data_IF_492141826853
#
_entry.id   IF_492141826853
#
_cell.length_a   1.000
_cell.length_b   1.000
_cell.length_c   1.000
_cell.angle_alpha   90.00
_cell.angle_beta   90.00
_cell.angle_gamma   90.00
#
_symmetry.space_group_name_H-M   'P 1'
#
loop_
_entity.id
_entity.type
_entity.pdbx_description
1 polymer ?
#
# COMPACT_ATOMS: atom_id res chain seq x y z
N UNK A 1 27.57 77.11 -44.72
CA UNK A 1 26.95 77.37 -46.08
C UNK A 1 26.43 75.74 -46.46
N UNK A 2 27.93 75.38 -47.09
CA UNK A 2 27.53 73.75 -47.32
C UNK A 2 26.74 73.07 -46.34
N UNK A 3 26.83 73.09 -45.06
CA UNK A 3 26.34 71.95 -44.37
C UNK A 3 24.91 72.48 -43.65
N UNK A 4 24.40 73.71 -43.96
CA UNK A 4 22.96 74.11 -44.35
C UNK A 4 21.98 73.30 -45.03
N UNK A 5 22.88 73.41 -46.44
CA UNK A 5 21.83 72.46 -47.74
C UNK A 5 22.16 71.44 -47.31
N UNK A 6 23.22 70.47 -46.57
CA UNK A 6 23.18 68.98 -47.01
C UNK A 6 22.22 68.83 -45.82
N UNK A 7 21.67 69.90 -44.53
CA UNK A 7 21.05 69.38 -44.04
C UNK A 7 19.54 69.11 -44.34
N UNK A 8 19.27 70.50 -45.09
CA UNK A 8 18.09 70.94 -46.29
C UNK A 8 17.63 69.93 -47.03
N UNK A 9 18.57 69.53 -47.54
CA UNK A 9 18.53 68.37 -48.60
C UNK A 9 18.15 67.40 -48.17
N UNK A 10 18.62 66.81 -46.82
CA UNK A 10 19.03 65.61 -46.02
C UNK A 10 16.60 65.72 -45.51
N UNK A 11 16.58 66.28 -44.98
CA UNK A 11 14.84 66.87 -44.50
C UNK A 11 14.31 67.09 -45.45
N UNK A 12 14.63 67.16 -46.81
CA UNK A 12 13.53 66.83 -47.93
C UNK A 12 13.52 65.68 -48.54
N UNK A 13 14.54 64.71 -48.55
CA UNK A 13 14.21 63.37 -48.40
C UNK A 13 14.09 62.31 -47.54
N UNK A 14 14.43 62.60 -46.15
CA UNK A 14 12.96 62.25 -45.06
C UNK A 14 11.83 62.27 -45.30
N UNK A 15 11.04 64.10 -45.53
CA UNK A 15 9.60 63.66 -46.21
C UNK A 15 9.32 63.06 -47.01
N UNK A 16 10.18 63.00 -47.96
CA UNK A 16 9.29 62.49 -49.20
C UNK A 16 9.74 60.69 -48.89
N UNK A 17 10.29 60.31 -47.95
CA UNK A 17 10.30 59.06 -47.70
C UNK A 17 9.41 58.57 -46.77
N UNK A 18 8.84 59.46 -45.62
CA UNK A 18 7.62 59.52 -45.29
C UNK A 18 6.40 59.68 -45.50
N UNK A 19 6.50 60.42 -46.93
CA UNK A 19 4.91 60.40 -48.19
C UNK A 19 5.09 59.01 -48.30
N UNK A 20 6.05 58.17 -49.04
CA UNK A 20 6.30 57.24 -49.63
C UNK A 20 5.72 55.77 -48.90
N UNK A 21 6.40 56.54 -47.67
CA UNK A 21 5.84 54.88 -46.67
C UNK A 21 4.80 55.30 -45.98
N UNK A 22 4.21 56.27 -46.17
CA UNK A 22 2.50 56.23 -45.61
C UNK A 22 2.88 56.37 -44.05
N UNK A 23 4.22 56.63 -43.11
CA UNK A 23 4.32 56.34 -41.83
C UNK A 23 5.84 57.83 -41.69
N UNK A 24 5.53 58.33 -40.66
CA UNK A 24 6.53 59.37 -40.11
C UNK A 24 8.05 58.38 -39.35
N UNK A 25 9.08 58.80 -39.82
CA UNK A 25 10.04 58.43 -39.26
C UNK A 25 10.66 57.52 -37.70
N UNK A 26 9.58 58.44 -37.20
CA UNK A 26 9.12 58.26 -35.50
C UNK A 26 8.27 56.69 -35.51
N UNK A 27 7.25 56.80 -36.29
CA UNK A 27 5.95 56.01 -36.05
C UNK A 27 6.87 54.01 -36.66
N UNK A 28 7.31 54.45 -38.10
CA UNK A 28 7.86 53.39 -38.68
C UNK A 28 9.48 52.74 -37.09
N UNK A 29 9.85 53.65 -36.03
CA UNK A 29 10.48 52.97 -35.43
C UNK A 29 10.00 52.80 -34.25
N UNK A 30 8.86 53.24 -33.79
CA UNK A 30 8.27 52.49 -32.91
C UNK A 30 7.71 51.34 -33.18
N UNK A 31 6.86 51.02 -34.35
CA UNK A 31 6.74 49.87 -35.09
C UNK A 31 7.44 48.86 -34.98
N UNK A 32 9.04 49.10 -35.44
CA UNK A 32 9.92 48.45 -35.56
C UNK A 32 10.30 47.56 -34.18
N UNK A 33 10.51 48.15 -33.26
CA UNK A 33 10.71 48.14 -31.60
C UNK A 33 9.55 47.52 -31.27
N UNK A 34 7.96 47.47 -31.40
CA UNK A 34 6.79 46.60 -31.46
C UNK A 34 7.40 45.46 -31.53
N UNK A 35 7.72 45.55 -32.96
CA UNK A 35 7.67 43.53 -33.43
C UNK A 35 8.91 42.96 -32.97
N UNK A 36 10.01 43.83 -32.84
CA UNK A 36 11.17 43.13 -31.79
C UNK A 36 10.81 42.54 -30.33
N UNK A 37 10.13 43.66 -29.79
CA UNK A 37 9.78 42.65 -28.39
C UNK A 37 8.51 41.87 -28.70
N UNK A 38 7.55 41.72 -29.82
CA UNK A 38 6.31 41.05 -30.15
C UNK A 38 7.78 39.46 -30.63
N UNK A 39 9.04 39.79 -31.23
CA UNK A 39 9.33 38.52 -31.64
C UNK A 39 10.23 37.69 -30.49
N UNK A 40 10.87 38.77 -29.49
CA UNK A 40 11.31 38.73 -28.41
C UNK A 40 10.80 37.52 -27.43
N UNK A 41 9.45 37.92 -26.92
CA UNK A 41 8.18 37.33 -26.28
C UNK A 41 7.82 35.83 -27.00
N UNK A 42 7.85 36.15 -27.98
CA UNK A 42 7.25 34.69 -29.08
C UNK A 42 8.78 33.83 -28.57
N UNK A 43 10.04 34.15 -28.69
CA UNK A 43 11.44 33.62 -28.45
C UNK A 43 11.22 32.72 -27.39
N UNK A 44 10.81 33.94 -26.47
CA UNK A 44 11.55 33.37 -25.01
C UNK A 44 9.90 32.63 -24.66
N UNK A 45 8.94 32.71 -25.38
CA UNK A 45 7.46 31.32 -24.42
C UNK A 45 8.21 30.02 -24.96
N UNK A 46 8.88 30.49 -26.36
CA UNK A 46 9.58 28.66 -27.03
C UNK A 46 10.39 28.33 -26.16
N UNK A 47 11.59 29.30 -25.57
CA UNK A 47 12.54 28.59 -24.76
C UNK A 47 11.47 28.27 -23.40
N UNK A 48 10.65 28.85 -22.67
CA UNK A 48 10.03 28.52 -21.37
C UNK A 48 9.50 27.03 -21.33
N UNK A 49 8.92 27.15 -22.67
CA UNK A 49 8.35 25.74 -23.23
C UNK A 49 9.26 24.38 -23.09
N UNK A 50 10.27 24.47 -23.82
CA UNK A 50 11.33 23.71 -23.88
C UNK A 50 12.22 23.39 -22.77
N UNK A 51 12.63 24.39 -21.76
CA UNK A 51 13.00 24.23 -20.68
C UNK A 51 12.02 23.27 -19.70
N UNK A 52 10.65 23.58 -19.45
CA UNK A 52 9.49 23.01 -18.88
C UNK A 52 9.35 21.77 -19.67
N UNK A 53 9.80 21.38 -21.26
CA UNK A 53 9.22 19.75 -21.68
C UNK A 53 10.30 18.79 -21.21
N UNK A 54 11.67 20.00 -21.19
CA UNK A 54 13.34 19.08 -20.94
C UNK A 54 12.92 18.46 -19.48
N UNK A 55 12.43 19.32 -18.58
CA UNK A 55 12.22 19.25 -16.98
C UNK A 55 11.38 17.69 -16.67
N UNK A 56 10.04 18.04 -17.31
CA UNK A 56 9.43 16.73 -17.21
C UNK A 56 9.81 15.85 -17.67
N UNK A 57 10.62 15.78 -18.83
CA UNK A 57 11.22 14.70 -19.21
C UNK A 57 12.19 14.28 -18.59
N UNK A 58 13.14 14.28 -17.41
CA UNK A 58 14.04 14.73 -17.02
C UNK A 58 13.28 13.88 -15.62
N UNK A 59 12.07 14.54 -15.09
CA UNK A 59 11.56 14.25 -13.53
C UNK A 59 10.89 12.76 -13.93
N UNK A 60 10.67 12.90 -15.18
CA UNK A 60 10.19 10.59 -15.71
C UNK A 60 11.08 10.19 -15.48
N UNK A 61 12.38 10.48 -15.90
CA UNK A 61 13.34 9.66 -16.53
C UNK A 61 13.54 9.07 -14.81
N UNK A 62 14.07 10.20 -14.20
CA UNK A 62 13.76 10.22 -12.54
C UNK A 62 13.20 9.21 -11.51
N UNK A 63 11.72 9.50 -11.78
CA UNK A 63 10.82 8.94 -10.92
C UNK A 63 10.64 7.16 -11.79
N UNK A 64 11.12 6.91 -13.07
CA UNK A 64 11.15 5.21 -13.36
C UNK A 64 12.56 4.69 -12.50
N UNK A 65 13.56 5.66 -12.68
CA UNK A 65 14.69 5.10 -11.66
C UNK A 65 14.58 4.99 -10.32
N UNK A 66 14.01 5.91 -9.47
CA UNK A 66 13.40 5.64 -8.14
C UNK A 66 12.67 4.41 -8.30
N UNK A 67 11.82 4.46 -8.79
CA UNK A 67 10.74 2.97 -8.95
C UNK A 67 11.54 2.05 -8.90
N UNK A 68 12.56 1.62 -10.05
CA UNK A 68 13.23 0.28 -10.32
C UNK A 68 13.98 0.12 -9.18
N UNK A 69 15.06 0.92 -8.39
CA UNK A 69 15.61 0.73 -7.92
C UNK A 69 15.37 0.71 -6.90
N UNK A 70 13.46 0.72 -6.14
CA UNK A 70 13.06 0.79 -4.96
C UNK A 70 12.30 -0.68 -5.17
N UNK A 71 12.33 -1.19 -6.15
CA UNK A 71 12.23 -2.95 -6.47
C UNK A 71 13.10 -3.71 -6.20
N UNK A 72 14.22 -3.49 -6.55
CA UNK A 72 15.49 -4.12 -6.65
C UNK A 72 16.03 -3.88 -5.27
N UNK A 73 15.79 -3.17 -4.41
CA UNK A 73 16.05 -3.36 -3.13
C UNK A 73 15.04 -4.22 -2.37
N UNK A 74 14.08 -5.04 -2.64
CA UNK A 74 13.49 -5.22 -2.14
C UNK A 74 13.16 -6.62 -2.64
N UNK A 75 13.68 -7.09 -3.33
CA UNK A 75 13.69 -8.73 -4.27
C UNK A 75 13.76 -10.03 -3.06
N UNK A 76 12.88 -10.45 -2.45
CA UNK A 76 12.99 -11.88 -2.00
C UNK A 76 11.62 -12.71 -2.55
N UNK A 77 12.31 -14.15 -2.67
CA UNK A 77 10.93 -15.03 -2.93
C UNK A 77 10.40 -15.04 -1.58
N UNK A 78 9.03 -15.68 -2.12
CA UNK A 78 7.67 -16.00 -1.36
C UNK A 78 7.11 -16.98 -1.93
N UNK A 79 7.10 -18.59 -1.01
CA UNK A 79 5.94 -19.22 -1.25
C UNK A 79 4.72 -18.71 -1.46
N UNK A 80 3.64 -19.19 -2.45
CA UNK A 80 1.85 -19.58 -2.68
C UNK A 80 1.57 -20.07 -1.43
N UNK A 81 0.61 -19.51 -0.91
CA UNK A 81 -0.04 -20.25 0.34
C UNK A 81 -1.34 -20.68 0.17
N UNK A 82 -2.04 -21.74 0.14
CA UNK A 82 -3.05 -21.83 -0.61
C UNK A 82 -3.99 -21.81 0.81
N UNK A 83 -5.47 -21.67 0.57
CA UNK A 83 -6.81 -21.49 0.89
C UNK A 83 -7.32 -21.84 1.81
N UNK A 84 -7.18 -23.51 1.78
CA UNK A 84 -7.18 -24.53 2.55
C UNK A 84 -6.74 -25.01 3.72
N UNK A 85 -6.46 -25.45 4.44
CA UNK A 85 -6.10 -26.09 5.60
C UNK A 85 -6.12 -27.26 5.87
N UNK A 86 -5.39 -28.53 5.04
CA UNK A 86 -5.82 -29.92 5.34
C UNK A 86 -4.87 -30.41 6.52
N UNK A 87 -5.87 -30.89 7.07
CA UNK A 87 -5.28 -31.41 8.58
C UNK A 87 -4.98 -33.13 8.19
N UNK A 88 -3.89 -33.87 8.03
CA UNK A 88 -3.10 -34.70 7.93
C UNK A 88 -3.73 -35.50 9.09
N UNK A 89 -4.07 -37.28 9.19
CA UNK A 89 -4.07 -38.29 10.32
C UNK A 89 -3.51 -39.04 10.03
N UNK A 90 -2.75 -39.56 11.22
CA UNK A 90 -2.09 -40.91 11.05
C UNK A 90 -2.92 -42.35 10.71
N UNK A 91 -4.08 -42.15 11.17
CA UNK A 91 -5.15 -43.37 10.71
C UNK A 91 -6.42 -43.39 10.95
N UNK A 92 -7.52 -43.86 10.63
CA UNK A 92 -8.79 -44.10 10.77
C UNK A 92 -9.22 -44.27 12.21
N UNK A 93 -8.84 -44.73 13.02
CA UNK A 93 -9.03 -44.76 14.43
C UNK A 93 -8.97 -43.50 14.76
N UNK A 94 -7.94 -42.81 14.31
CA UNK A 94 -7.72 -41.12 15.10
C UNK A 94 -8.42 -40.72 14.38
N UNK A 95 -9.13 -40.60 13.13
CA UNK A 95 -10.18 -40.40 12.48
C UNK A 95 -11.95 -40.42 13.65
N UNK A 96 -11.45 -41.64 13.47
CA UNK A 96 -13.06 -41.74 14.60
C UNK A 96 -13.37 -41.71 15.66
N UNK A 97 -12.07 -41.48 16.68
CA UNK A 97 -12.04 -40.41 17.94
C UNK A 97 -12.12 -38.75 17.68
N UNK A 98 -11.92 -38.71 16.67
CA UNK A 98 -11.66 -36.83 16.69
C UNK A 98 -13.22 -36.52 16.38
N UNK A 99 -14.09 -37.62 15.45
CA UNK A 99 -15.79 -37.53 15.30
C UNK A 99 -16.24 -37.82 16.27
N UNK A 100 -15.74 -38.60 17.39
CA UNK A 100 -16.71 -39.51 18.50
C UNK A 100 -17.71 -40.09 18.41
N UNK A 101 -18.42 -40.39 19.32
CA UNK A 101 -20.09 -41.02 19.20
C UNK A 101 -20.76 -40.20 18.40
N UNK A 102 -21.76 -40.43 17.28
CA UNK A 102 -22.61 -39.62 17.17
C UNK A 102 -22.09 -38.01 16.37
N UNK A 103 -20.88 -37.96 16.26
CA UNK A 103 -20.13 -36.75 15.78
C UNK A 103 -20.07 -35.85 17.43
N UNK A 104 -20.30 -35.96 18.23
CA UNK A 104 -20.32 -35.10 19.39
C UNK A 104 -18.88 -34.59 19.95
N UNK A 105 -17.87 -35.09 19.38
CA UNK A 105 -16.40 -34.18 19.65
C UNK A 105 -16.48 -33.19 18.63
N UNK A 106 -16.56 -33.71 17.47
CA UNK A 106 -16.42 -32.74 16.35
C UNK A 106 -17.15 -31.51 16.79
N UNK A 107 -18.71 -31.80 16.90
CA UNK A 107 -19.78 -30.35 17.43
C UNK A 107 -19.07 -29.68 18.51
N UNK A 108 -18.50 -30.33 19.29
CA UNK A 108 -17.93 -29.62 20.23
C UNK A 108 -16.45 -29.03 19.99
N UNK A 109 -16.10 -29.44 19.04
CA UNK A 109 -14.77 -28.84 18.57
C UNK A 109 -15.64 -27.73 17.64
N UNK A 110 -16.29 -27.42 16.95
CA UNK A 110 -16.62 -26.66 16.05
C UNK A 110 -17.75 -25.66 17.10
N UNK A 111 -18.61 -26.05 18.10
CA UNK A 111 -19.00 -24.78 18.96
C UNK A 111 -17.41 -24.13 19.85
N UNK A 112 -16.42 -24.48 20.04
CA UNK A 112 -15.62 -24.27 20.60
C UNK A 112 -14.37 -23.60 20.31
N UNK A 113 -14.13 -23.49 18.74
CA UNK A 113 -13.45 -22.96 17.63
C UNK A 113 -14.17 -21.64 16.88
N UNK A 114 -15.74 -22.19 16.66
CA UNK A 114 -16.61 -21.22 15.20
C UNK A 114 -16.19 -22.18 14.08
N UNK A 115 -15.72 -22.84 13.87
CA UNK A 115 -14.75 -23.63 12.39
C UNK A 115 -16.18 -24.96 12.32
N UNK A 116 -16.00 -25.21 10.83
CA UNK A 116 -16.65 -26.18 10.11
C UNK A 116 -16.43 -27.30 10.00
N UNK A 117 -16.05 -28.60 10.35
CA UNK A 117 -15.28 -29.68 10.32
C UNK A 117 -15.94 -30.24 9.51
N UNK A 118 -15.19 -30.22 8.16
CA UNK A 118 -15.49 -31.51 7.14
C UNK A 118 -14.80 -32.73 7.09
N UNK A 119 -15.99 -33.71 7.00
CA UNK A 119 -14.91 -34.59 7.08
C UNK A 119 -16.28 -36.05 6.14
N UNK A 120 -14.82 -36.04 4.78
CA UNK A 120 -15.37 -36.69 3.80
C UNK A 120 -14.69 -38.49 3.65
N UNK A 121 -14.33 -38.66 2.31
CA UNK A 121 -14.61 -39.99 2.20
C UNK A 121 -12.76 -40.23 2.16
N UNK A 122 -11.90 -38.44 1.99
CA UNK A 122 -10.54 -38.80 1.42
C UNK A 122 -10.42 -39.54 2.91
N UNK A 123 -9.02 -40.49 3.11
CA UNK A 123 -8.96 -41.33 3.83
C UNK A 123 -7.37 -40.48 4.89
N UNK A 124 -7.61 -40.83 6.19
CA UNK A 124 -5.81 -40.04 6.76
C UNK A 124 -6.30 -38.31 6.75
N UNK A 125 -7.45 -37.89 6.12
CA UNK A 125 -7.54 -36.13 6.00
C UNK A 125 -8.85 -35.65 6.64
N UNK A 126 -8.75 -34.89 7.31
CA UNK A 126 -9.82 -33.87 7.78
C UNK A 126 -10.27 -32.25 6.91
N UNK A 127 -10.78 -31.88 6.77
CA UNK A 127 -10.68 -30.49 6.07
C UNK A 127 -11.47 -29.07 7.10
N UNK A 128 -10.51 -28.17 7.47
CA UNK A 128 -10.96 -26.74 8.43
C UNK A 128 -11.76 -25.60 7.16
N UNK A 129 -12.67 -25.51 7.67
CA UNK A 129 -13.50 -24.53 6.68
C UNK A 129 -14.00 -23.63 7.96
N UNK A 130 -13.74 -22.18 7.44
CA UNK A 130 -13.66 -21.16 8.22
C UNK A 130 -13.28 -20.25 7.53
N UNK A 131 -14.12 -19.03 7.55
CA UNK A 131 -13.90 -17.26 7.43
C UNK A 131 -12.65 -16.48 8.02
N UNK A 132 -12.60 -17.02 9.36
CA UNK A 132 -11.67 -16.70 9.85
C UNK A 132 -10.38 -17.57 9.92
N UNK A 133 -9.52 -17.23 9.69
CA UNK A 133 -8.26 -18.19 9.30
C UNK A 133 -7.57 -18.08 10.68
N UNK A 134 -7.85 -16.78 11.86
CA UNK A 134 -7.20 -17.73 13.15
C UNK A 134 -8.29 -18.37 14.33
N UNK A 135 -9.04 -18.32 14.03
CA UNK A 135 -10.13 -19.83 14.18
C UNK A 135 -9.53 -21.11 13.85
N UNK A 136 -9.10 -21.03 12.21
CA UNK A 136 -8.51 -22.48 11.42
C UNK A 136 -7.79 -22.90 12.00
N UNK A 137 -6.97 -21.62 12.68
CA UNK A 137 -5.43 -22.37 13.49
C UNK A 137 -5.54 -22.68 14.87
N UNK A 138 -6.66 -21.90 15.53
CA UNK A 138 -7.20 -22.47 17.06
C UNK A 138 -7.67 -23.85 16.50
N UNK A 139 -8.52 -24.25 15.64
CA UNK A 139 -8.46 -25.57 15.77
C UNK A 139 -8.04 -26.78 15.31
N UNK A 140 -7.03 -25.96 13.95
CA UNK A 140 -6.02 -26.82 13.83
C UNK A 140 -4.53 -27.15 14.77
N UNK A 141 -4.50 -26.38 15.61
CA UNK A 141 -3.38 -26.67 16.68
C UNK A 141 -4.05 -27.36 17.69
N UNK A 142 -5.52 -26.98 18.22
CA UNK A 142 -6.13 -27.69 19.51
C UNK A 142 -6.66 -29.17 18.79
N UNK A 143 -6.90 -29.72 17.23
CA UNK A 143 -6.76 -30.85 16.98
C UNK A 143 -4.82 -31.52 17.01
N UNK A 144 -4.12 -30.59 16.50
CA UNK A 144 -3.19 -31.67 17.40
C UNK A 144 -2.22 -31.98 18.69
N UNK A 145 -2.98 -30.52 19.05
CA UNK A 145 -2.98 -31.44 20.76
C UNK A 145 -3.40 -32.44 21.58
N UNK A 146 -4.89 -32.56 20.89
CA UNK A 146 -5.75 -33.93 21.49
C UNK A 146 -5.88 -34.67 20.45
N UNK A 147 -4.99 -34.87 19.42
CA UNK A 147 -4.34 -36.32 19.04
C UNK A 147 -3.07 -36.65 19.49
N UNK A 148 -2.16 -35.75 19.85
CA UNK A 148 -0.88 -36.00 20.77
C UNK A 148 -1.13 -36.87 22.13
N UNK A 149 -2.38 -35.94 22.42
CA UNK A 149 -2.82 -36.31 23.86
C UNK A 149 -3.28 -37.61 24.21
N UNK A 150 -4.03 -38.21 23.28
CA UNK A 150 -5.00 -39.36 22.64
C UNK A 150 -6.43 -39.51 23.31
N UNK A 151 -6.88 -38.15 24.20
CA UNK A 151 -7.80 -37.82 25.10
C UNK A 151 -8.95 -36.56 23.92
N UNK A 152 -9.68 -37.42 23.34
CA UNK A 152 -10.75 -36.54 22.92
C UNK A 152 -12.39 -36.63 23.16
N UNK A 153 -12.50 -35.88 24.04
CA UNK A 153 -13.99 -36.07 24.85
C UNK A 153 -14.46 -34.30 24.92
N UNK A 154 -15.43 -34.27 25.14
CA UNK A 154 -15.88 -32.59 25.28
C UNK A 154 -15.59 -31.59 26.24
N UNK A 155 -15.27 -32.28 27.13
CA UNK A 155 -14.60 -31.38 28.48
C UNK A 155 -12.81 -31.02 28.29
N UNK A 156 -12.19 -32.09 27.62
CA UNK A 156 -10.82 -31.89 27.07
C UNK A 156 -10.91 -30.98 26.19
N UNK A 157 -11.93 -30.95 24.82
CA UNK A 157 -11.68 -29.92 23.92
C UNK A 157 -12.14 -28.75 24.38
N UNK A 158 -13.12 -28.56 25.09
CA UNK A 158 -12.97 -27.17 25.25
C UNK A 158 -11.61 -26.12 26.53
N UNK A 159 -11.09 -27.15 26.85
CA UNK A 159 -9.86 -26.99 27.74
C UNK A 159 -8.53 -26.91 27.22
N UNK A 160 -8.33 -27.64 26.26
CA UNK A 160 -7.23 -27.38 25.12
C UNK A 160 -7.41 -26.49 24.30
N UNK A 161 -8.99 -26.26 23.39
CA UNK A 161 -8.99 -25.11 22.55
C UNK A 161 -8.90 -23.21 23.15
N UNK A 162 -9.32 -23.35 25.00
CA UNK A 162 -9.19 -22.38 25.76
C UNK A 162 -7.64 -22.22 26.08
N UNK A 163 -6.77 -23.06 26.02
CA UNK A 163 -5.45 -22.80 26.34
C UNK A 163 -4.91 -22.19 25.10
N UNK A 164 -5.45 -22.99 23.56
CA UNK A 164 -4.33 -22.54 22.57
C UNK A 164 -5.02 -21.53 21.73
N UNK A 165 -6.33 -21.09 22.15
CA UNK A 165 -6.58 -19.28 22.06
C UNK A 165 -5.50 -18.17 22.75
N UNK A 166 -5.37 -19.14 23.97
CA UNK A 166 -4.46 -17.77 24.96
C UNK A 166 -2.77 -18.18 23.97
N UNK A 167 -2.39 -19.10 23.68
CA UNK A 167 -1.15 -19.34 23.06
C UNK A 167 -0.69 -18.26 21.89
N UNK A 168 -1.87 -18.92 20.87
CA UNK A 168 -2.33 -17.47 19.63
C UNK A 168 -2.15 -16.18 20.14
N UNK A 169 -3.27 -15.86 21.00
CA UNK A 169 -2.92 -14.37 21.00
C UNK A 169 -1.93 -13.68 21.97
N UNK A 170 -1.29 -14.79 22.81
CA UNK A 170 0.58 -13.88 23.02
C UNK A 170 1.50 -13.72 21.42
N UNK A 171 1.07 -15.13 20.59
CA UNK A 171 1.90 -14.81 19.55
C UNK A 171 1.58 -13.67 18.64
N UNK A 172 0.40 -13.57 18.67
CA UNK A 172 -0.11 -12.52 17.55
C UNK A 172 0.20 -10.75 18.32
N UNK A 173 0.51 -10.83 19.50
CA UNK A 173 1.06 -9.92 19.80
C UNK A 173 2.64 -9.98 19.98
N UNK A 174 3.06 -10.56 20.58
CA UNK A 174 4.55 -10.77 20.00
C UNK A 174 4.95 -10.39 18.65
N UNK A 175 4.53 -11.41 17.94
CA UNK A 175 4.64 -10.89 16.15
C UNK A 175 4.51 -9.57 15.68
N UNK A 176 3.22 -8.88 16.37
CA UNK A 176 3.08 -7.60 16.27
C UNK A 176 4.08 -6.81 17.06
N UNK A 177 4.74 -6.58 18.10
CA UNK A 177 5.55 -6.16 18.59
C UNK A 177 6.98 -6.15 18.32
N UNK A 178 7.43 -7.47 17.45
CA UNK A 178 8.22 -7.25 16.83
C UNK A 178 8.67 -7.29 15.37
N UNK A 179 7.88 -6.94 14.42
CA UNK A 179 7.10 -6.44 13.23
C UNK A 179 7.54 -5.13 13.47
N UNK A 180 6.77 -4.37 14.41
CA UNK A 180 6.92 -2.92 14.77
C UNK A 180 8.74 -2.43 14.83
N UNK A 181 9.11 -3.17 15.87
CA UNK A 181 10.47 -3.04 16.15
C UNK A 181 11.86 -3.40 14.85
N UNK A 182 11.36 -4.08 14.22
CA UNK A 182 11.97 -4.74 13.40
C UNK A 182 12.07 -3.34 11.88
N UNK A 183 11.01 -2.64 11.88
CA UNK A 183 10.61 -1.43 11.23
C UNK A 183 11.04 -0.23 11.48
N UNK A 184 11.54 -0.49 12.68
CA UNK A 184 11.47 1.13 13.60
C UNK A 184 10.88 1.64 13.99
N UNK A 185 9.60 1.05 14.03
CA UNK A 185 8.17 2.42 14.28
C UNK A 185 8.23 2.00 15.52
N UNK A 186 7.57 3.46 16.26
CA UNK A 186 7.42 3.68 17.58
C UNK A 186 6.66 4.22 18.44
N UNK A 187 6.17 4.35 19.12
CA UNK A 187 4.59 5.10 19.87
C UNK A 187 3.48 4.64 18.83
N UNK A 188 3.54 3.36 18.22
CA UNK A 188 1.75 2.89 18.25
C UNK A 188 0.80 2.17 19.09
N UNK A 189 0.09 2.57 18.90
CA UNK A 189 -1.03 1.86 20.13
C UNK A 189 -1.64 0.54 20.27
N UNK A 190 -1.11 0.10 21.31
CA UNK A 190 -0.98 -1.81 21.59
C UNK A 190 -2.29 -2.91 20.57
N UNK A 191 -3.42 -1.77 20.46
CA UNK A 191 -4.11 -2.29 19.50
C UNK A 191 -3.94 -2.46 18.21
N UNK A 192 -3.34 -1.45 17.58
CA UNK A 192 -2.92 -1.17 16.00
C UNK A 192 -1.78 -2.76 16.35
N UNK A 193 -0.81 -2.56 17.21
CA UNK A 193 -0.08 -3.56 17.51
C UNK A 193 -0.22 -5.39 17.18
N UNK A 194 -1.40 -5.10 17.97
CA UNK A 194 -2.43 -6.72 17.59
C UNK A 194 -2.69 -6.65 16.55
N UNK A 195 -3.18 -5.77 16.21
CA UNK A 195 -3.60 -6.55 14.49
C UNK A 195 -2.49 -6.39 13.55
N UNK A 196 -1.79 -6.32 13.59
CA UNK A 196 -0.42 -5.92 12.87
C UNK A 196 -0.55 -7.45 12.85
N UNK A 197 0.13 -8.32 14.38
CA UNK A 197 0.14 -9.47 14.47
C UNK A 197 -0.76 -10.15 14.31
N UNK A 198 -2.01 -9.78 13.92
CA UNK A 198 -3.24 -11.01 13.06
C UNK A 198 -2.97 -10.77 12.08
N UNK A 199 -2.17 -10.25 11.74
CA UNK A 199 -2.17 -10.56 9.54
C UNK A 199 -1.52 -11.31 9.37
N UNK A 200 -0.56 -11.99 10.26
CA UNK A 200 0.38 -12.98 9.90
C UNK A 200 -0.76 -14.25 9.39
N UNK A 201 -1.97 -14.63 9.97
CA UNK A 201 -2.65 -15.41 10.12
C UNK A 201 -3.80 -15.13 8.59
N UNK A 202 -3.65 -14.17 7.94
CA UNK A 202 -4.71 -13.46 6.96
C UNK A 202 -3.38 -13.62 5.23
N UNK A 203 -3.82 -14.19 4.40
CA UNK A 203 -3.76 -13.94 3.44
C UNK A 203 -4.34 -13.23 2.18
N UNK A 204 -3.80 -12.45 1.19
CA UNK A 204 -4.51 -11.91 0.34
C UNK A 204 -3.92 -12.40 -1.18
N UNK A 205 -4.38 -12.89 -2.07
CA UNK A 205 -3.86 -12.99 -3.39
C UNK A 205 -3.28 -14.71 -3.19
N UNK A 206 -2.57 -15.03 -2.48
CA UNK A 206 -1.69 -16.29 -2.46
C UNK A 206 -0.67 -15.37 -1.61
N UNK A 207 -0.28 -14.50 -1.02
CA UNK A 207 0.95 -13.37 -0.30
C UNK A 207 0.17 -13.87 1.49
N UNK A 208 0.75 -14.17 1.66
CA UNK A 208 0.84 -13.84 3.54
C UNK A 208 0.54 -12.16 4.04
N UNK A 209 -0.30 -11.36 4.34
CA UNK A 209 -0.60 -10.02 4.50
C UNK A 209 0.54 -9.43 5.21
N UNK A 210 0.67 -9.68 6.25
CA UNK A 210 2.08 -9.40 7.49
C UNK A 210 3.09 -8.82 6.83
N UNK A 211 3.37 -10.07 5.73
CA UNK A 211 4.70 -9.76 4.73
C UNK A 211 4.37 -8.84 3.12
N UNK A 212 3.14 -8.99 3.08
CA UNK A 212 2.99 -8.26 2.05
C UNK A 212 2.71 -6.53 2.51
N UNK A 213 2.17 -6.67 4.02
CA UNK A 213 2.53 -5.29 4.86
C UNK A 213 3.53 -4.83 4.99
N UNK A 214 4.73 -5.80 5.35
CA UNK A 214 6.00 -5.50 5.57
C UNK A 214 6.66 -5.06 4.15
N UNK A 215 6.96 -5.82 3.40
CA UNK A 215 6.96 -5.44 2.14
C UNK A 215 6.75 -4.20 1.64
N UNK A 216 5.36 -3.62 1.89
CA UNK A 216 5.04 -2.71 1.12
C UNK A 216 5.49 -1.38 2.15
N UNK A 217 5.74 -1.42 3.34
CA UNK A 217 6.40 -0.66 4.27
C UNK A 217 7.58 0.38 3.76
N UNK A 218 8.40 -1.30 3.57
CA UNK A 218 10.07 -0.53 3.05
C UNK A 218 10.23 0.05 2.16
N UNK A 219 8.91 -0.67 1.23
CA UNK A 219 9.36 -0.63 -0.17
C UNK A 219 8.75 1.73 -0.06
N UNK A 220 7.82 1.87 0.43
CA UNK A 220 7.54 3.20 1.16
C UNK A 220 8.40 3.92 1.84
N UNK A 221 9.23 3.40 2.45
CA UNK A 221 10.40 4.19 3.33
C UNK A 221 11.57 4.48 2.54
N UNK A 222 12.03 3.55 1.22
CA UNK A 222 12.64 3.71 0.37
C UNK A 222 12.33 4.65 -1.04
N UNK A 223 11.28 4.79 -1.25
CA UNK A 223 10.30 5.59 -2.52
C UNK A 223 10.19 7.24 -1.74
N UNK A 224 9.99 7.41 -0.46
CA UNK A 224 9.65 8.44 0.44
C UNK A 224 11.38 9.13 0.87
N UNK A 225 12.19 8.41 0.79
CA UNK A 225 13.07 8.90 1.00
C UNK A 225 14.12 9.62 -0.37
N UNK A 226 14.12 8.73 -1.13
CA UNK A 226 14.28 9.29 -2.54
C UNK A 226 13.85 10.60 -3.35
N UNK A 227 12.03 10.46 -2.35
CA UNK A 227 11.44 12.11 -2.81
C UNK A 227 11.74 12.72 -1.56
N UNK A 228 12.51 12.78 -0.77
CA UNK A 228 13.11 13.68 -0.06
C UNK A 228 12.13 13.87 0.93
N UNK A 229 10.78 12.86 1.21
CA UNK A 229 9.91 12.64 2.31
C UNK A 229 10.38 11.88 3.75
N UNK A 230 9.56 11.66 4.59
CA UNK A 230 9.38 11.75 5.52
C UNK A 230 9.84 9.89 5.57
N UNK A 231 10.91 9.01 5.61
CA UNK A 231 10.69 7.30 5.23
C UNK A 231 9.76 6.41 6.95
N UNK A 232 9.78 7.53 7.77
CA UNK A 232 9.43 6.86 9.22
C UNK A 232 8.10 6.80 8.60
N UNK A 233 7.24 8.31 8.47
CA UNK A 233 6.10 8.41 8.42
C UNK A 233 5.54 7.36 6.76
N UNK A 234 6.43 7.43 6.09
CA UNK A 234 5.81 6.49 4.53
C UNK A 234 5.51 5.22 5.09
N UNK A 235 6.46 4.45 6.01
CA UNK A 235 6.72 3.06 6.20
C UNK A 235 5.62 2.65 7.29
N UNK A 236 5.36 4.11 8.40
CA UNK A 236 3.99 3.53 9.05
C UNK A 236 2.67 3.41 8.31
N UNK A 237 2.20 4.26 7.25
CA UNK A 237 1.57 4.41 6.59
C UNK A 237 1.20 3.26 5.32
N UNK A 238 2.63 2.58 4.98
CA UNK A 238 2.59 1.24 4.51
C UNK A 238 2.42 -0.06 5.00
N UNK A 239 2.75 0.06 6.47
CA UNK A 239 2.41 -1.15 7.27
C UNK A 239 1.25 -1.49 7.49
N UNK A 240 0.60 -0.06 7.53
CA UNK A 240 -0.93 0.15 8.57
C UNK A 240 -2.19 -0.22 7.00
N UNK A 241 -1.72 0.33 5.79
CA UNK A 241 -2.28 0.58 4.46
C UNK A 241 -3.86 -0.65 4.58
N UNK A 242 -3.61 -2.00 4.52
CA UNK A 242 -4.22 -3.24 4.62
C UNK A 242 -4.83 -3.60 6.09
N UNK A 243 -4.71 -2.91 7.08
CA UNK A 243 -4.81 -2.75 8.21
C UNK A 243 -5.89 -3.02 8.61
N UNK A 244 -7.42 -2.65 7.63
CA UNK A 244 -8.77 -2.89 7.55
C UNK A 244 -9.16 -4.53 7.42
N UNK A 245 -8.32 -5.01 6.77
CA UNK A 245 -8.79 -6.93 6.17
C UNK A 245 -8.34 -7.85 7.29
N UNK A 246 -8.14 -6.90 9.16
CA UNK A 246 -8.01 -7.92 10.20
C UNK A 246 -8.88 -7.98 11.34
N UNK A 247 -9.77 -7.04 11.23
CA UNK A 247 -10.96 -6.93 12.08
C UNK A 247 -11.65 -8.20 12.74
N UNK A 248 -12.49 -8.50 13.42
CA UNK A 248 -12.62 -9.61 14.06
C UNK A 248 -14.49 -9.45 13.67
N UNK A 249 -14.94 -8.20 12.98
CA UNK A 249 -16.22 -7.91 12.92
C UNK A 249 -15.87 -7.73 11.28
N UNK A 250 -16.67 -7.82 10.28
CA UNK A 250 -16.60 -7.80 8.98
C UNK A 250 -17.62 -6.46 8.42
N UNK A 251 -17.57 -5.20 8.54
CA UNK A 251 -18.35 -4.28 8.42
C UNK A 251 -18.53 -4.07 7.05
N UNK A 252 -19.58 -3.87 6.10
CA UNK A 252 -19.94 -3.61 4.88
C UNK A 252 -19.08 -2.40 4.14
N UNK A 253 -17.61 -1.96 4.91
CA UNK A 253 -16.74 -0.97 4.12
C UNK A 253 -16.06 -1.37 3.58
N UNK A 254 -15.48 -1.26 2.35
CA UNK A 254 -13.73 -0.87 1.97
C UNK A 254 -13.10 -1.13 2.93
N UNK A 255 -12.05 -1.79 2.98
CA UNK A 255 -11.21 -2.36 3.84
C UNK A 255 -9.74 -1.25 3.86
N UNK A 256 -9.93 -0.30 3.14
CA UNK A 256 -9.19 0.94 3.09
C UNK A 256 -10.02 1.92 4.14
N UNK A 257 -11.44 1.97 3.67
CA UNK A 257 -11.87 2.99 5.04
C UNK A 257 -12.24 2.27 6.30
N UNK A 258 -11.91 0.92 6.39
CA UNK A 258 -12.40 0.47 7.70
C UNK A 258 -10.84 0.83 8.51
N UNK A 259 -9.80 0.71 7.82
CA UNK A 259 -8.30 0.47 8.10
C UNK A 259 -7.95 2.25 8.29
N UNK A 260 -8.75 3.20 7.78
CA UNK A 260 -8.63 4.68 8.01
C UNK A 260 -9.21 4.88 9.31
N UNK A 261 -10.54 4.28 9.96
CA UNK A 261 -11.70 4.55 10.97
C UNK A 261 -10.31 3.93 12.29
N UNK A 262 -10.26 2.73 11.76
CA UNK A 262 -9.40 2.02 13.28
C UNK A 262 -8.34 2.59 13.49
N UNK A 263 -7.62 3.21 12.47
CA UNK A 263 -5.80 3.96 12.71
C UNK A 263 -6.59 5.47 13.55
N UNK A 264 -7.49 6.25 13.00
CA UNK A 264 -7.96 7.33 13.77
C UNK A 264 -8.96 6.98 15.20
N UNK A 265 -9.67 5.98 15.08
CA UNK A 265 -10.06 5.57 16.40
C UNK A 265 -8.65 5.11 17.45
N UNK A 266 -7.94 4.44 17.09
CA UNK A 266 -6.44 4.62 17.97
C UNK A 266 -5.47 5.88 17.96
N UNK A 267 -6.02 6.86 17.22
CA UNK A 267 -5.07 8.27 17.47
C UNK A 267 -3.79 8.13 16.53
N UNK A 268 -3.97 7.81 15.56
CA UNK A 268 -2.84 8.12 14.40
C UNK A 268 -3.17 9.32 14.06
N UNK A 269 -1.64 9.90 13.24
CA UNK A 269 -1.79 11.24 12.29
C UNK A 269 -2.53 11.03 11.33
N UNK A 270 -3.65 11.98 11.27
CA UNK A 270 -4.08 12.32 9.87
C UNK A 270 -3.66 11.76 8.67
N UNK A 271 -2.72 12.43 8.24
CA UNK A 271 -2.07 12.10 7.18
C UNK A 271 -1.36 10.82 6.83
N UNK A 272 -1.45 9.66 8.28
CA UNK A 272 -0.84 8.68 7.87
C UNK A 272 -2.50 7.66 8.01
N UNK A 273 -3.56 8.35 8.35
CA UNK A 273 -5.29 7.82 8.52
C UNK A 273 -5.28 8.11 6.98
N UNK A 274 -5.04 9.22 6.22
CA UNK A 274 -5.14 9.46 4.93
C UNK A 274 -4.87 8.98 3.68
N UNK A 275 -3.34 8.33 4.09
CA UNK A 275 -2.71 7.52 3.36
C UNK A 275 -3.71 6.03 3.22
N UNK A 276 -3.53 5.73 4.36
CA UNK A 276 -4.84 4.37 4.81
C UNK A 276 -6.26 4.45 3.88
N UNK A 277 -6.99 5.45 3.84
CA UNK A 277 -7.97 5.76 3.54
C UNK A 277 -8.21 5.82 1.64
N UNK A 278 -7.42 6.53 1.42
CA UNK A 278 -7.38 6.86 -0.27
C UNK A 278 -6.67 5.69 -0.67
N UNK A 279 -5.82 4.74 -0.15
CA UNK A 279 -4.91 3.87 -1.16
C UNK A 279 -5.75 3.45 -2.42
N UNK A 280 -7.17 2.93 -2.25
CA UNK A 280 -7.24 1.94 -3.28
C UNK A 280 -8.54 3.39 -3.90
N UNK A 281 -8.38 4.77 -3.80
CA UNK A 281 -9.23 6.26 -4.28
C UNK A 281 -10.31 6.12 -3.61
N UNK A 282 -10.75 5.43 -2.29
CA UNK A 282 -11.77 5.66 -1.89
C UNK A 282 -12.43 6.93 -1.66
N UNK A 283 -11.31 7.94 -0.72
CA UNK A 283 -11.11 9.43 -0.47
C UNK A 283 -10.12 10.00 -1.05
N UNK A 284 -10.12 11.13 -1.26
CA UNK A 284 -9.10 12.52 -1.68
C UNK A 284 -8.06 12.23 -1.25
N UNK A 285 -6.79 11.93 -2.02
CA UNK A 285 -5.48 11.46 -1.37
C UNK A 285 -4.97 13.36 -1.06
N UNK A 286 -4.79 13.60 0.24
CA UNK A 286 -4.71 15.15 0.81
C UNK A 286 -2.92 15.26 0.96
N UNK A 287 -2.05 13.87 0.90
CA UNK A 287 -1.09 14.00 1.33
C UNK A 287 -0.21 13.25 0.13
N UNK A 288 1.05 13.44 0.27
CA UNK A 288 2.00 12.64 -0.74
C UNK A 288 2.36 11.70 -0.37
N UNK A 289 1.52 10.79 0.77
CA UNK A 289 2.16 9.38 1.12
C UNK A 289 0.92 8.65 0.71
N UNK A 290 -0.15 9.01 0.48
CA UNK A 290 -1.21 8.33 -0.19
C UNK A 290 -0.45 7.67 -1.38
N UNK A 291 -0.17 8.50 -2.66
CA UNK A 291 -0.06 7.74 -3.46
C UNK A 291 1.45 6.96 -3.94
N UNK A 292 2.55 7.44 -2.91
CA UNK A 292 3.44 6.10 -2.21
C UNK A 292 3.00 4.65 -1.56
N UNK A 293 2.28 5.13 -1.16
CA UNK A 293 1.72 4.05 -0.22
C UNK A 293 0.83 2.93 -1.71
N UNK A 294 -0.45 3.51 -2.33
CA UNK A 294 -0.82 3.01 -3.18
C UNK A 294 0.07 2.05 -4.57
N UNK A 295 1.10 2.90 -4.45
CA UNK A 295 2.26 2.81 -5.85
C UNK A 295 2.73 1.26 -4.97
N UNK A 296 3.54 1.52 -3.94
CA UNK A 296 4.02 0.49 -3.18
C UNK A 296 3.42 -0.73 -3.13
N UNK A 297 1.75 -0.77 -2.82
CA UNK A 297 1.02 -1.31 -2.63
C UNK A 297 0.45 -2.65 -3.89
N UNK A 298 0.26 -1.55 -4.93
CA UNK A 298 0.63 -2.20 -6.50
C UNK A 298 2.27 -2.96 -6.98
N UNK A 299 3.22 -2.38 -6.33
CA UNK A 299 4.25 -3.22 -6.73
C UNK A 299 4.41 -4.45 -5.80
N UNK A 300 3.79 -4.34 -4.91
CA UNK A 300 3.87 -5.38 -3.65
C UNK A 300 3.11 -6.46 -4.59
N UNK A 301 2.14 -6.39 -5.00
CA UNK A 301 1.01 -7.35 -4.94
C UNK A 301 1.08 -7.61 -6.62
N UNK A 302 1.75 -7.20 -7.40
CA UNK A 302 1.84 -7.43 -8.88
C UNK A 302 3.10 -8.36 -9.03
N UNK A 303 3.45 -8.78 -8.25
CA UNK A 303 4.60 -10.07 -8.21
C UNK A 303 4.40 -11.35 -8.47
N UNK A 304 5.06 -12.16 -9.31
CA UNK A 304 4.91 -13.53 -9.41
C UNK A 304 4.95 -14.07 -8.21
N UNK A 305 4.02 -15.17 -8.01
CA UNK A 305 3.80 -15.85 -6.74
C UNK A 305 3.04 -15.17 -5.35
N UNK A 306 2.56 -13.15 -6.17
CA UNK A 306 1.25 -13.16 -5.49
C UNK A 306 -0.04 -13.48 -5.49
#
# INVERSE_FOLDING_TARGET
>A
KKSAELEKVYRQSVEQLETISGLSADEARERLVESVKEEAKTNAQSYINEIMEEAKMTANKEAKRIVVQSIQRVATETAIENAVTVFHIDSDEVKGRIIGREGRNIRALEAATGVEIVVDDTPEAIVLSGFDPVRREIARLSLHQLVADGRIHPARIEEVVSKVKKQIEEEIVETGKRTVIDLGIHGMHPELIRLIGKMKYRSSYGQNLLQHSRETANLCAIMAAELGLNPKKARRAGLLHDIGKVPDDEPELPHAMLGMKLAEKYKEKPDICNAIGSHHDEVEMTTLLAPIVQVCDAISGARPGA
#
